data_IF_745329057764
#
_entry.id   IF_745329057764
#
_cell.length_a   1.000
_cell.length_b   1.000
_cell.length_c   1.000
_cell.angle_alpha   90.00
_cell.angle_beta   90.00
_cell.angle_gamma   90.00
#
_symmetry.space_group_name_H-M   'P 1'
#
loop_
_entity.id
_entity.type
_entity.pdbx_description
1 polymer ?
#
# COMPACT_ATOMS: atom_id res chain seq x y z
N UNK A 1 -11.21 47.72 41.87
CA UNK A 1 -10.00 46.47 41.58
C UNK A 1 -10.78 45.61 40.78
N UNK A 2 -12.67 45.72 40.38
CA UNK A 2 -13.15 44.62 39.93
C UNK A 2 -13.59 44.51 38.31
N UNK A 3 -12.41 45.65 37.47
CA UNK A 3 -12.71 45.70 36.02
C UNK A 3 -11.39 45.38 35.46
N UNK A 4 -10.37 44.63 35.88
CA UNK A 4 -8.98 44.22 35.83
C UNK A 4 -8.84 42.79 35.96
N UNK A 5 -9.80 41.86 36.13
CA UNK A 5 -10.10 40.79 36.62
C UNK A 5 -10.97 40.16 35.49
N UNK A 6 -11.61 40.81 34.68
CA UNK A 6 -12.55 40.46 33.40
C UNK A 6 -11.78 40.68 32.15
N UNK A 7 -10.30 41.26 32.36
CA UNK A 7 -9.86 41.08 31.05
C UNK A 7 -8.51 40.08 31.00
N UNK A 8 -8.31 39.78 31.68
CA UNK A 8 -7.68 38.56 31.86
C UNK A 8 -8.04 36.90 31.68
N UNK A 9 -9.39 36.97 32.49
CA UNK A 9 -10.22 36.22 31.52
C UNK A 9 -10.53 36.15 30.36
N UNK A 10 -10.70 37.12 29.85
CA UNK A 10 -10.82 36.85 27.77
C UNK A 10 -9.90 36.75 27.24
N UNK A 11 -8.34 37.17 27.66
CA UNK A 11 -7.11 36.58 26.92
C UNK A 11 -6.88 35.04 27.33
N UNK A 12 -7.20 34.42 28.37
CA UNK A 12 -6.80 33.07 28.56
C UNK A 12 -7.79 32.25 27.35
N UNK A 13 -8.99 32.86 26.86
CA UNK A 13 -10.06 32.15 26.66
C UNK A 13 -9.75 31.87 24.64
N UNK A 14 -8.86 32.67 24.37
CA UNK A 14 -8.75 33.10 23.17
C UNK A 14 -7.40 31.71 22.43
N UNK A 15 -6.69 31.51 23.39
CA UNK A 15 -5.75 30.83 22.75
C UNK A 15 -5.89 28.96 22.64
N UNK A 16 -7.72 28.94 23.12
CA UNK A 16 -7.55 27.48 22.93
C UNK A 16 -8.42 27.19 21.19
N UNK A 17 -8.49 28.85 20.40
CA UNK A 17 -9.10 28.32 19.23
C UNK A 17 -8.53 28.44 18.12
N UNK A 18 -6.86 28.52 18.36
CA UNK A 18 -5.75 27.61 17.31
C UNK A 18 -5.72 26.56 17.31
N UNK A 19 -6.00 25.72 16.83
CA UNK A 19 -5.77 23.81 16.88
C UNK A 19 -4.31 24.26 16.37
N UNK A 20 -3.67 22.85 16.68
CA UNK A 20 -2.76 22.66 17.19
C UNK A 20 -2.04 22.60 15.26
N UNK A 21 -1.05 23.11 15.10
CA UNK A 21 -0.27 23.18 13.82
C UNK A 21 1.47 22.43 13.92
N UNK A 22 1.27 21.50 12.98
CA UNK A 22 2.63 21.13 13.01
C UNK A 22 3.73 21.35 11.79
N UNK A 23 4.76 20.94 11.68
CA UNK A 23 5.69 21.37 10.57
C UNK A 23 4.95 19.46 9.92
N UNK A 24 5.19 19.36 8.36
CA UNK A 24 4.65 18.43 7.90
C UNK A 24 6.05 17.49 7.79
N UNK A 25 7.39 18.08 7.89
CA UNK A 25 8.52 16.95 8.83
C UNK A 25 8.46 16.62 9.85
N UNK A 26 8.00 16.80 10.87
CA UNK A 26 7.76 16.63 12.74
C UNK A 26 6.52 15.37 12.39
N UNK A 27 5.33 15.83 11.14
CA UNK A 27 4.84 14.31 11.04
C UNK A 27 5.50 13.16 10.06
N UNK A 28 6.08 13.41 9.46
CA UNK A 28 7.25 12.74 8.59
C UNK A 28 7.66 11.35 9.63
N UNK A 29 8.89 12.25 10.31
CA UNK A 29 9.66 12.11 10.76
C UNK A 29 9.01 10.96 12.44
N UNK A 30 7.69 11.75 12.62
CA UNK A 30 7.08 10.72 13.63
C UNK A 30 6.20 9.65 13.20
N UNK A 31 6.26 9.38 11.90
CA UNK A 31 5.78 8.29 11.09
C UNK A 31 6.84 7.34 10.94
N UNK A 32 8.07 8.03 10.17
CA UNK A 32 9.01 7.12 10.19
C UNK A 32 9.63 6.71 11.07
N UNK A 33 9.54 6.77 12.47
CA UNK A 33 9.69 6.47 13.68
C UNK A 33 9.00 5.63 14.39
N UNK A 34 7.85 5.46 13.72
CA UNK A 34 6.92 4.64 14.05
C UNK A 34 6.91 3.33 13.21
N UNK A 35 7.05 3.77 11.81
CA UNK A 35 7.47 2.19 10.54
C UNK A 35 8.66 1.74 11.42
N UNK A 36 9.42 2.14 11.33
CA UNK A 36 10.87 1.50 12.08
C UNK A 36 11.35 0.67 12.68
N UNK A 37 9.84 0.85 14.12
CA UNK A 37 9.73 -0.17 15.02
C UNK A 37 9.01 -1.77 14.75
N UNK A 38 8.01 -1.71 13.74
CA UNK A 38 8.39 -2.54 13.07
C UNK A 38 8.37 -3.55 12.05
N UNK A 39 9.17 -2.35 11.13
CA UNK A 39 10.05 -3.50 10.61
C UNK A 39 11.86 -3.20 10.28
N UNK A 40 12.28 -2.54 11.28
CA UNK A 40 14.05 -1.87 11.53
C UNK A 40 14.49 -1.40 10.83
N UNK A 41 15.23 -0.57 11.17
CA UNK A 41 16.32 0.36 10.55
C UNK A 41 16.94 0.01 9.15
N UNK A 42 17.37 -1.28 9.66
CA UNK A 42 17.90 -1.79 8.68
C UNK A 42 16.81 -1.60 6.68
N UNK A 43 15.39 -2.38 7.22
CA UNK A 43 14.48 -2.83 6.10
C UNK A 43 14.29 -1.22 5.50
N UNK A 44 13.98 0.07 6.69
CA UNK A 44 13.42 0.99 6.45
C UNK A 44 14.68 1.86 5.65
N UNK A 45 15.86 2.01 6.00
CA UNK A 45 16.66 2.81 5.17
C UNK A 45 17.12 2.21 4.04
N UNK A 46 16.79 1.38 3.89
CA UNK A 46 17.06 0.57 2.33
C UNK A 46 16.24 0.35 1.10
N UNK A 47 14.83 -0.20 1.95
CA UNK A 47 13.92 -0.56 1.04
C UNK A 47 12.89 0.05 1.67
N UNK A 48 12.50 0.97 2.05
CA UNK A 48 10.97 1.53 2.14
C UNK A 48 11.44 2.89 1.96
N UNK A 49 10.63 3.36 0.51
CA UNK A 49 10.55 4.58 -0.05
C UNK A 49 9.26 5.53 0.07
N UNK A 50 9.22 6.74 0.27
CA UNK A 50 8.01 7.47 0.82
C UNK A 50 6.93 7.81 -0.30
N UNK A 51 5.78 7.37 -0.30
CA UNK A 51 4.67 7.64 -1.42
C UNK A 51 4.28 9.15 -1.57
N UNK A 52 4.42 9.76 -2.61
CA UNK A 52 4.17 10.89 -2.97
C UNK A 52 2.35 10.85 -2.62
N UNK A 53 1.81 10.09 -2.56
CA UNK A 53 0.04 9.99 -2.07
C UNK A 53 -0.14 9.77 -0.53
N UNK A 54 0.93 10.52 0.40
CA UNK A 54 0.68 10.88 1.52
C UNK A 54 -0.06 11.86 1.52
N UNK A 55 -0.92 12.10 2.98
CA UNK A 55 -1.76 13.47 2.97
C UNK A 55 -1.87 13.68 4.07
N UNK A 56 -2.66 14.85 4.30
CA UNK A 56 -3.62 15.18 5.95
C UNK A 56 -4.10 16.17 5.92
N UNK A 57 -5.07 15.62 6.60
CA UNK A 57 -6.84 16.59 6.99
C UNK A 57 -6.35 18.08 7.88
N UNK A 58 -6.81 18.94 7.33
CA UNK A 58 -6.98 19.74 8.79
C UNK A 58 -8.63 20.50 8.39
N UNK A 59 -8.56 21.46 9.52
CA UNK A 59 -10.03 21.81 9.30
C UNK A 59 -10.09 23.42 9.19
N UNK A 60 -10.38 24.42 8.06
CA UNK A 60 -10.56 25.59 8.04
C UNK A 60 -11.13 26.08 9.48
N UNK A 61 -11.20 27.66 9.38
CA UNK A 61 -11.80 28.49 10.31
C UNK A 61 -13.23 28.25 10.35
N UNK A 62 -13.82 27.90 9.46
CA UNK A 62 -15.43 27.38 9.18
C UNK A 62 -15.70 26.17 9.94
N UNK A 63 -14.95 25.24 10.31
CA UNK A 63 -14.63 23.98 10.56
C UNK A 63 -15.00 23.06 9.34
N UNK A 64 -14.44 23.48 7.96
CA UNK A 64 -15.08 22.89 7.01
C UNK A 64 -13.46 21.38 6.94
N UNK A 65 -13.39 20.33 6.04
CA UNK A 65 -12.81 19.62 6.05
C UNK A 65 -11.68 19.99 5.25
N UNK A 66 -10.59 19.91 4.83
CA UNK A 66 -9.30 19.90 3.56
C UNK A 66 -8.74 18.77 3.55
N UNK A 67 -8.40 18.29 2.34
CA UNK A 67 -6.91 17.64 2.32
C UNK A 67 -5.51 18.49 1.56
N UNK A 68 -4.84 17.91 2.22
CA UNK A 68 -3.38 18.33 1.86
C UNK A 68 -2.20 17.61 1.41
N UNK A 69 -1.45 17.07 0.67
CA UNK A 69 -0.43 16.43 0.52
C UNK A 69 0.43 16.96 1.45
N UNK A 70 1.17 15.97 1.74
CA UNK A 70 2.18 16.24 3.43
C UNK A 70 3.57 16.16 2.46
N UNK A 71 3.71 17.92 2.14
CA UNK A 71 4.91 18.33 1.24
C UNK A 71 5.99 18.60 2.64
N UNK A 72 7.64 18.41 2.18
CA UNK A 72 8.66 18.41 3.04
C UNK A 72 8.32 20.10 3.83
N UNK A 73 8.43 20.93 4.41
CA UNK A 73 8.90 22.38 5.12
C UNK A 73 8.08 23.17 4.95
N UNK A 74 6.68 22.69 4.94
CA UNK A 74 5.51 23.42 5.44
C UNK A 74 5.00 23.47 6.70
N UNK A 75 4.41 24.40 7.29
CA UNK A 75 3.40 24.13 8.67
C UNK A 75 2.02 23.51 7.59
N UNK A 76 1.59 22.80 8.32
CA UNK A 76 -0.41 22.21 8.05
C UNK A 76 -0.85 23.33 7.97
N UNK A 77 -1.89 23.82 7.26
CA UNK A 77 -2.86 24.69 7.35
C UNK A 77 -3.82 24.59 8.38
N UNK A 78 -4.86 25.54 8.65
CA UNK A 78 -5.80 25.10 9.23
C UNK A 78 -5.66 24.48 10.78
N UNK A 79 -6.88 23.73 11.41
CA UNK A 79 -6.54 22.78 12.68
C UNK A 79 -6.17 21.84 11.99
N UNK A 80 -5.34 20.88 12.38
CA UNK A 80 -4.97 19.54 11.56
C UNK A 80 -5.67 18.48 12.71
N UNK A 81 -6.46 17.52 11.85
CA UNK A 81 -7.03 16.42 12.16
C UNK A 81 -6.50 15.17 12.06
N UNK A 82 -5.42 14.63 11.17
CA UNK A 82 -4.89 13.45 10.58
C UNK A 82 -3.97 13.52 10.14
N UNK A 83 -2.94 12.57 9.76
CA UNK A 83 -2.56 12.71 8.38
C UNK A 83 -2.29 10.68 8.14
N UNK A 84 -2.38 10.79 6.78
CA UNK A 84 -2.72 9.69 6.41
C UNK A 84 -1.25 9.16 5.99
N UNK A 85 -0.26 8.63 6.23
CA UNK A 85 1.22 8.20 5.95
C UNK A 85 1.36 7.06 5.33
N UNK A 86 2.11 6.52 4.22
CA UNK A 86 2.44 5.78 3.01
C UNK A 86 3.93 5.59 3.04
N UNK A 87 4.24 4.27 2.21
CA UNK A 87 5.41 3.81 2.21
C UNK A 87 4.94 2.41 0.55
N UNK A 88 5.87 2.84 -0.40
CA UNK A 88 6.16 1.40 -1.09
C UNK A 88 7.71 0.85 -0.75
N UNK A 89 7.44 -0.38 -0.06
CA UNK A 89 8.04 -1.51 0.15
C UNK A 89 8.62 -2.63 -0.92
N UNK A 90 10.34 -2.62 -0.71
CA UNK A 90 11.15 -3.38 -2.26
C UNK A 90 11.93 -4.04 -1.09
N UNK A 91 11.72 -5.41 -0.50
CA UNK A 91 12.59 -5.83 0.49
C UNK A 91 13.06 -7.41 -0.37
N UNK A 92 14.35 -7.51 -0.35
CA UNK A 92 15.61 -8.09 -1.61
C UNK A 92 14.61 -9.48 -0.31
N UNK A 93 14.51 -10.84 -1.41
CA UNK A 93 14.45 -12.25 -0.31
C UNK A 93 15.08 -13.06 -1.22
N UNK A 94 16.58 -13.14 -1.72
CA UNK A 94 16.93 -13.91 -2.65
C UNK A 94 16.67 -15.98 -2.40
N UNK A 95 16.34 -15.52 -0.83
CA UNK A 95 16.38 -17.44 -0.38
C UNK A 95 14.87 -17.43 -0.55
N UNK A 96 13.73 -16.92 -0.92
CA UNK A 96 12.57 -17.45 -1.85
C UNK A 96 12.57 -17.81 -3.22
N UNK A 97 12.11 -19.06 -3.83
CA UNK A 97 12.37 -19.10 -5.14
C UNK A 97 11.05 -18.70 -5.73
N UNK A 98 10.04 -18.14 -5.36
CA UNK A 98 8.99 -18.10 -5.76
C UNK A 98 9.13 -16.42 -6.26
N UNK A 99 10.15 -15.76 -5.39
CA UNK A 99 9.84 -14.42 -5.43
C UNK A 99 11.59 -13.59 -5.01
N UNK A 100 12.10 -12.78 -5.58
CA UNK A 100 13.18 -12.28 -5.31
C UNK A 100 13.24 -10.94 -4.38
N UNK A 101 11.85 -10.33 -4.35
CA UNK A 101 11.78 -9.30 -3.54
C UNK A 101 9.83 -9.17 -3.04
N UNK A 102 9.83 -8.94 -2.12
CA UNK A 102 8.83 -8.92 -2.12
C UNK A 102 8.25 -6.83 -1.80
N UNK A 103 6.96 -7.15 -2.58
CA UNK A 103 6.62 -5.55 -2.71
C UNK A 103 5.40 -5.61 -1.94
N UNK A 104 4.60 -4.17 -1.47
CA UNK A 104 3.96 -3.89 -1.34
C UNK A 104 4.32 -2.14 -1.03
N UNK A 105 2.58 -2.02 -0.44
CA UNK A 105 2.34 -0.65 0.36
C UNK A 105 2.00 -0.53 1.52
N UNK A 106 2.62 0.07 2.39
CA UNK A 106 2.17 0.37 3.71
C UNK A 106 1.74 1.66 4.30
N UNK A 107 0.72 1.71 5.09
CA UNK A 107 0.48 2.89 5.16
C UNK A 107 -0.28 2.72 6.74
N UNK A 108 -0.25 3.95 7.73
CA UNK A 108 -1.16 3.97 8.96
C UNK A 108 -1.44 5.51 9.17
N UNK A 109 -2.51 6.00 10.03
CA UNK A 109 -3.42 7.03 10.40
C UNK A 109 -2.50 7.56 11.52
N UNK A 110 -1.94 8.88 11.64
CA UNK A 110 -1.69 9.64 12.49
C UNK A 110 -2.87 10.29 13.02
N UNK A 111 -3.44 10.40 14.51
CA UNK A 111 -4.32 11.36 15.37
C UNK A 111 -3.82 12.79 15.40
N UNK A 112 -4.50 13.72 15.58
CA UNK A 112 -4.04 15.27 16.13
C UNK A 112 -3.12 15.32 16.99
N UNK A 113 -2.53 14.34 17.57
CA UNK A 113 -1.12 14.48 18.89
C UNK A 113 -0.37 13.80 17.91
N UNK A 114 -0.34 12.82 17.03
CA UNK A 114 1.02 12.51 15.88
C UNK A 114 0.87 11.32 16.45
N UNK A 115 -0.12 10.70 17.14
CA UNK A 115 -0.38 8.96 17.77
C UNK A 115 -0.91 7.85 16.69
N UNK A 116 -0.21 6.84 16.43
CA UNK A 116 -0.85 5.84 15.13
C UNK A 116 -2.50 5.63 16.13
N UNK A 117 -3.01 5.97 15.00
CA UNK A 117 -4.49 5.12 15.45
C UNK A 117 -4.86 3.35 15.39
N UNK A 118 -4.07 2.96 14.13
CA UNK A 118 -3.96 1.59 13.73
C UNK A 118 -2.45 1.36 13.74
N UNK A 119 -1.87 -0.09 13.62
CA UNK A 119 -0.68 -0.46 13.42
C UNK A 119 -0.34 -0.78 11.93
N UNK A 120 0.58 0.12 11.28
CA UNK A 120 1.34 -0.75 9.78
C UNK A 120 0.73 -1.76 9.20
N UNK A 121 0.00 -1.41 7.96
CA UNK A 121 -0.20 -2.33 7.25
C UNK A 121 0.75 -3.27 6.60
N UNK A 122 1.04 -4.28 7.12
CA UNK A 122 2.06 -5.18 6.58
C UNK A 122 1.30 -6.69 6.63
N UNK A 123 0.49 -7.25 6.48
CA UNK A 123 -0.22 -8.63 6.07
C UNK A 123 0.79 -9.44 4.69
N UNK A 124 1.40 -8.14 3.41
CA UNK A 124 1.55 -8.18 2.77
C UNK A 124 3.26 -9.40 2.57
N UNK A 125 4.00 -8.94 3.94
CA UNK A 125 5.14 -9.53 3.76
C UNK A 125 4.62 -10.97 4.86
N UNK A 126 5.53 -11.51 4.46
CA UNK A 126 5.27 -13.24 4.51
C UNK A 126 5.65 -13.48 5.58
N UNK A 127 5.01 -14.39 6.80
CA UNK A 127 4.92 -14.87 8.16
C UNK A 127 6.53 -15.66 8.04
N UNK A 128 6.90 -16.24 7.18
CA UNK A 128 8.47 -17.04 6.90
C UNK A 128 9.66 -15.69 6.86
N UNK A 129 9.04 -14.76 6.69
CA UNK A 129 10.08 -13.37 6.57
C UNK A 129 10.74 -13.03 7.61
N UNK A 130 9.76 -12.82 8.69
CA UNK A 130 9.79 -12.60 9.99
C UNK A 130 10.51 -13.80 11.09
N UNK A 131 9.86 -15.27 10.47
CA UNK A 131 10.29 -15.97 11.58
C UNK A 131 11.72 -16.48 11.00
N UNK A 132 11.98 -16.29 9.61
CA UNK A 132 13.61 -16.86 8.86
C UNK A 132 13.70 -17.87 8.81
N UNK A 133 12.39 -18.50 8.67
CA UNK A 133 12.49 -19.83 7.98
C UNK A 133 12.14 -20.09 6.38
N UNK A 134 12.25 -21.00 6.01
CA UNK A 134 12.43 -21.11 4.44
C UNK A 134 10.88 -20.92 4.12
N UNK A 135 11.58 -20.40 2.49
CA UNK A 135 10.05 -20.05 1.67
C UNK A 135 9.52 -21.53 1.06
N UNK A 136 8.49 -22.02 1.56
CA UNK A 136 8.01 -22.99 1.02
C UNK A 136 6.92 -22.82 -0.29
N UNK A 137 6.85 -21.87 -1.22
CA UNK A 137 5.71 -21.61 -2.24
C UNK A 137 6.78 -22.40 -3.47
N UNK A 138 5.84 -22.75 -4.44
CA UNK A 138 6.50 -23.08 -5.71
C UNK A 138 7.23 -21.88 -6.80
N UNK A 139 8.05 -22.28 -7.18
CA UNK A 139 8.74 -21.39 -8.45
C UNK A 139 7.72 -20.90 -9.37
N UNK A 140 8.32 -19.86 -9.94
CA UNK A 140 7.80 -19.32 -11.31
C UNK A 140 7.43 -20.49 -12.50
N UNK A 141 8.78 -21.35 -12.81
CA UNK A 141 8.61 -22.51 -13.64
C UNK A 141 7.78 -23.47 -13.40
N UNK A 142 7.51 -23.78 -11.80
CA UNK A 142 6.94 -24.68 -11.50
C UNK A 142 5.38 -24.75 -11.74
N UNK A 143 4.83 -23.34 -11.47
CA UNK A 143 3.46 -22.69 -11.60
C UNK A 143 3.13 -22.76 -13.48
N UNK A 144 3.92 -22.39 -13.92
CA UNK A 144 4.03 -22.27 -15.67
C UNK A 144 3.61 -23.75 -16.14
N UNK A 145 4.54 -24.64 -15.25
CA UNK A 145 4.47 -26.55 -15.87
C UNK A 145 3.07 -26.97 -15.58
N UNK A 146 1.76 -26.49 -14.17
CA UNK A 146 1.51 -26.79 -14.11
C UNK A 146 0.12 -26.17 -14.91
N UNK A 147 0.27 -24.81 -14.84
CA UNK A 147 -0.93 -24.22 -16.22
C UNK A 147 -1.12 -24.82 -17.30
N UNK A 148 0.43 -25.29 -17.95
CA UNK A 148 0.23 -25.37 -19.09
C UNK A 148 -0.57 -27.41 -19.57
N UNK A 149 -0.51 -28.06 -18.01
CA UNK A 149 -1.34 -29.20 -17.80
C UNK A 149 -2.88 -29.16 -17.98
N UNK A 150 -3.13 -27.66 -18.29
CA UNK A 150 -4.69 -27.26 -17.82
C UNK A 150 -5.80 -27.37 -19.55
N UNK A 151 -5.00 -28.09 -20.55
CA UNK A 151 -5.63 -27.71 -21.89
C UNK A 151 -5.82 -26.19 -22.05
N UNK A 152 -4.97 -25.54 -21.76
CA UNK A 152 -4.55 -23.93 -22.63
C UNK A 152 -5.05 -23.87 -23.25
N UNK A 153 -5.80 -23.26 -23.86
CA UNK A 153 -6.31 -22.36 -25.70
C UNK A 153 -4.81 -21.98 -26.58
N UNK A 154 -5.36 -22.07 -27.93
CA UNK A 154 -4.10 -20.97 -28.48
C UNK A 154 -3.68 -19.99 -28.25
N UNK A 155 -2.77 -19.31 -27.86
CA UNK A 155 -2.82 -17.98 -27.47
C UNK A 155 -1.90 -16.77 -28.30
N UNK A 156 -2.20 -15.68 -28.72
CA UNK A 156 -0.83 -15.11 -29.05
C UNK A 156 -0.06 -14.88 -28.81
N UNK A 157 0.38 -14.83 -27.60
CA UNK A 157 1.37 -14.57 -26.68
C UNK A 157 2.06 -15.83 -25.72
N UNK A 158 3.22 -15.67 -25.38
CA UNK A 158 3.40 -16.76 -24.14
C UNK A 158 3.21 -15.97 -22.79
N UNK A 159 3.00 -17.20 -21.87
CA UNK A 159 2.21 -17.32 -20.71
C UNK A 159 3.26 -16.63 -19.86
N UNK A 160 2.78 -15.96 -19.34
CA UNK A 160 3.34 -15.12 -17.90
C UNK A 160 3.17 -15.64 -16.89
N UNK A 161 3.83 -15.56 -15.72
CA UNK A 161 3.21 -16.14 -14.36
C UNK A 161 3.76 -14.98 -13.57
N UNK A 162 2.86 -14.27 -12.44
CA UNK A 162 2.65 -13.77 -11.50
C UNK A 162 2.18 -13.66 -10.40
N UNK A 163 2.97 -13.51 -9.19
CA UNK A 163 3.06 -14.05 -7.91
C UNK A 163 1.96 -12.95 -7.37
N UNK A 164 0.54 -13.46 -6.71
CA UNK A 164 -0.02 -12.33 -5.98
C UNK A 164 -0.43 -12.69 -4.99
N UNK A 165 -0.15 -11.42 -3.48
CA UNK A 165 -1.07 -11.79 -1.91
C UNK A 165 -2.11 -11.89 -2.09
N UNK A 166 -3.15 -12.37 -1.81
CA UNK A 166 -4.67 -11.75 -1.60
C UNK A 166 -4.84 -11.99 0.35
N UNK A 167 -5.58 -10.66 0.48
CA UNK A 167 -5.46 -10.10 1.36
C UNK A 167 -6.65 -10.85 2.35
N UNK A 168 -7.81 -11.30 1.87
CA UNK A 168 -8.61 -11.42 2.46
C UNK A 168 -8.52 -13.28 2.89
N UNK A 169 -7.57 -14.00 2.15
CA UNK A 169 -7.37 -15.12 2.48
C UNK A 169 -5.96 -15.63 3.41
N UNK A 170 -5.02 -14.20 3.18
CA UNK A 170 -3.64 -14.54 3.71
C UNK A 170 -2.71 -15.25 2.97
N UNK A 171 -2.66 -15.45 1.70
CA UNK A 171 -2.18 -16.54 0.73
C UNK A 171 -2.06 -15.76 -0.56
N UNK A 172 -0.63 -16.68 -1.01
CA UNK A 172 -0.38 -16.49 -2.18
C UNK A 172 -0.59 -17.45 -3.10
N UNK A 173 -0.92 -17.07 -4.06
CA UNK A 173 -1.03 -17.28 -5.50
C UNK A 173 -0.31 -16.85 -6.73
N UNK A 174 -0.01 -17.88 -7.79
CA UNK A 174 0.28 -17.62 -9.01
C UNK A 174 -0.85 -17.32 -9.78
N UNK A 175 -0.70 -16.26 -10.51
CA UNK A 175 -1.68 -16.05 -11.83
C UNK A 175 -0.87 -15.94 -13.40
N UNK A 176 -1.11 -16.80 -13.90
CA UNK A 176 -0.75 -17.81 -15.37
C UNK A 176 -1.28 -17.29 -16.10
N UNK A 177 -0.95 -16.49 -17.42
CA UNK A 177 -1.98 -15.68 -17.94
C UNK A 177 -1.27 -15.50 -19.77
N UNK A 178 -2.36 -15.83 -20.61
CA UNK A 178 -1.74 -15.43 -22.07
C UNK A 178 -2.99 -15.23 -22.51
N UNK A 179 -2.38 -14.05 -23.39
CA UNK A 179 -3.56 -13.24 -24.39
C UNK A 179 -4.50 -14.31 -25.53
N UNK A 180 -5.37 -14.65 -25.25
CA UNK A 180 -6.23 -15.21 -26.92
C UNK A 180 -6.06 -14.77 -27.98
N UNK A 181 -6.58 -13.39 -27.52
CA UNK A 181 -7.05 -12.35 -28.75
C UNK A 181 -7.03 -10.87 -28.67
N UNK A 182 -6.41 -9.96 -29.17
CA UNK A 182 -6.56 -8.45 -28.61
C UNK A 182 -7.39 -8.27 -30.48
N UNK A 183 -7.67 -6.72 -29.95
CA UNK A 183 -8.12 -5.69 -30.89
C UNK A 183 -7.86 -4.61 -30.37
N UNK A 184 -7.53 -3.86 -31.37
CA UNK A 184 -7.77 -2.19 -30.80
C UNK A 184 -9.32 -1.30 -31.50
N UNK A 185 -9.86 -0.44 -30.58
CA UNK A 185 -11.00 -0.02 -31.43
C UNK A 185 -10.11 1.67 -32.26
N UNK A 186 -10.93 2.23 -32.95
CA UNK A 186 -10.75 3.33 -33.11
C UNK A 186 -9.83 4.61 -32.60
N UNK A 187 -9.51 4.47 -30.87
CA UNK A 187 -9.50 5.36 -30.37
C UNK A 187 -8.08 5.14 -29.58
N UNK A 188 -7.45 3.71 -30.12
CA UNK A 188 -6.01 3.47 -29.63
C UNK A 188 -6.16 2.64 -28.71
N UNK A 189 -7.56 2.22 -28.16
CA UNK A 189 -7.79 1.21 -26.80
C UNK A 189 -7.79 -0.19 -27.35
N UNK A 190 -6.93 -0.93 -26.50
CA UNK A 190 -7.00 -2.09 -26.74
C UNK A 190 -8.28 -2.97 -25.94
N UNK A 191 -8.89 -3.61 -26.31
CA UNK A 191 -9.80 -4.85 -26.10
C UNK A 191 -9.71 -6.41 -26.37
N UNK A 192 -9.96 -7.15 -25.44
CA UNK A 192 -9.39 -8.13 -25.95
C UNK A 192 -9.74 -9.69 -25.04
N UNK A 193 -9.38 -10.97 -25.33
CA UNK A 193 -9.95 -11.73 -23.87
C UNK A 193 -8.38 -12.34 -23.71
N UNK A 194 -7.92 -12.75 -21.87
CA UNK A 194 -6.62 -13.92 -21.67
C UNK A 194 -7.75 -14.67 -20.93
N UNK A 195 -6.62 -15.75 -21.19
CA UNK A 195 -6.97 -16.93 -20.06
C UNK A 195 -6.16 -17.16 -19.15
N UNK A 196 -6.26 -17.43 -17.78
CA UNK A 196 -6.18 -17.13 -16.72
C UNK A 196 -6.15 -18.53 -15.93
N UNK A 197 -5.32 -19.03 -15.41
CA UNK A 197 -4.84 -19.84 -14.27
C UNK A 197 -4.50 -19.71 -13.53
N UNK A 198 -5.35 -19.35 -11.95
CA UNK A 198 -4.46 -19.79 -10.68
C UNK A 198 -4.48 -20.95 -9.97
N UNK A 199 -3.11 -20.36 -9.34
CA UNK A 199 -2.94 -21.76 -8.83
C UNK A 199 -2.24 -21.09 -6.81
N UNK A 200 -2.59 -22.44 -6.24
CA UNK A 200 -1.86 -21.77 -5.25
C UNK A 200 -0.75 -21.59 -4.38
N UNK A 201 -0.01 -20.86 -4.58
CA UNK A 201 1.34 -21.02 -4.72
C UNK A 201 1.96 -22.06 -3.32
N UNK A 202 1.84 -22.06 -2.36
CA UNK A 202 2.50 -23.28 -1.43
C UNK A 202 2.43 -24.98 -1.57
N UNK A 203 0.76 -24.89 -2.15
CA UNK A 203 0.39 -26.48 -2.48
C UNK A 203 0.77 -27.05 -3.84
N UNK A 204 0.60 -25.98 -4.73
CA UNK A 204 0.83 -25.96 -6.68
C UNK A 204 -0.96 -26.61 -7.19
N UNK A 205 -2.01 -26.55 -6.01
CA UNK A 205 -3.20 -26.75 -6.52
C UNK A 205 -3.40 -25.59 -7.61
N UNK A 206 -4.33 -26.00 -8.74
CA UNK A 206 -4.98 -25.15 -9.40
C UNK A 206 -6.57 -24.66 -8.47
N UNK A 207 -6.63 -23.47 -8.19
CA UNK A 207 -8.04 -22.57 -7.87
C UNK A 207 -8.93 -22.55 -8.72
N UNK A 208 -8.16 -21.79 -9.59
CA UNK A 208 -9.31 -21.31 -10.73
C UNK A 208 -8.72 -21.49 -12.20
N UNK A 209 -9.48 -21.81 -13.39
CA UNK A 209 -9.25 -21.71 -14.80
C UNK A 209 -10.48 -20.86 -15.71
N UNK A 210 -10.21 -19.91 -16.04
CA UNK A 210 -11.03 -19.49 -16.67
C UNK A 210 -10.61 -18.37 -17.69
N UNK A 211 -11.81 -17.58 -17.97
CA UNK A 211 -11.12 -16.53 -19.52
C UNK A 211 -12.04 -14.96 -19.13
N UNK A 212 -11.00 -14.22 -18.85
CA UNK A 212 -11.30 -12.82 -18.93
C UNK A 212 -11.19 -12.14 -19.62
N UNK A 213 -12.30 -10.67 -20.23
CA UNK A 213 -12.73 -9.66 -21.14
C UNK A 213 -11.85 -8.66 -20.52
N UNK A 214 -10.89 -8.26 -21.22
CA UNK A 214 -10.28 -6.83 -20.42
C UNK A 214 -10.87 -6.07 -21.56
N UNK A 215 -11.76 -4.62 -21.46
CA UNK A 215 -11.83 -3.44 -21.86
C UNK A 215 -11.42 -2.06 -21.95
N UNK A 216 -11.35 -1.17 -22.64
CA UNK A 216 -10.99 -0.13 -22.47
C UNK A 216 -11.14 0.57 -21.03
N UNK A 217 -10.69 0.87 -20.21
CA UNK A 217 -10.88 1.90 -18.96
C UNK A 217 -11.06 3.25 -19.31
N UNK A 218 -12.17 3.64 -19.56
CA UNK A 218 -12.82 5.09 -19.75
C UNK A 218 -12.47 5.96 -19.11
#
# INVERSE_FOLDING_TARGET
MKRLTFLLLTFGLTSTIFGQKYLTADIRTKADSILRTYIGDTVFSNHCFYDTDTYYEYRDIFGKSHWETLNKFKKTKGKFVKADVRWNLFIPYPTCIAFDTIKGKTSFVLDNLLRPTQTPYLDFVPDFYWTKDSCHLINRDEALTIAKRQNLKTAIDTLKATINYDRKTKTFSWEVSQTLWIKKNGLNDNYGESEIVTIDAKTGKVISHHNVRFDPVY
#
